data_IF_758405249971
#
_entry.id   IF_758405249971
#
_cell.length_a   1.000
_cell.length_b   1.000
_cell.length_c   1.000
_cell.angle_alpha   90.00
_cell.angle_beta   90.00
_cell.angle_gamma   90.00
#
_symmetry.space_group_name_H-M   'P 1'
#
loop_
_entity.id
_entity.type
_entity.pdbx_description
1 polymer ?
#
# COMPACT_ATOMS: atom_id res chain seq x y z
N UNK A 1 -1.56 -16.78 -28.43
CA UNK A 1 -2.59 -16.72 -27.06
C UNK A 1 -2.18 -15.68 -26.40
N UNK A 2 -2.92 -14.77 -26.41
CA UNK A 2 -2.41 -14.06 -25.46
C UNK A 2 -2.14 -14.15 -24.12
N UNK A 3 -0.76 -13.60 -23.57
CA UNK A 3 0.00 -13.98 -22.37
C UNK A 3 -0.78 -13.12 -21.31
N UNK A 4 -2.07 -12.54 -21.56
CA UNK A 4 -2.51 -11.68 -20.88
C UNK A 4 -3.28 -11.89 -19.30
N UNK A 5 -2.26 -11.19 -18.36
CA UNK A 5 -2.68 -11.30 -16.66
C UNK A 5 -3.05 -10.66 -16.24
N UNK A 6 -3.76 -10.48 -15.52
CA UNK A 6 -4.66 -9.63 -13.57
C UNK A 6 -4.29 -10.18 -12.69
N UNK A 7 -3.68 -8.92 -12.38
CA UNK A 7 -3.60 -9.22 -10.43
C UNK A 7 -4.10 -8.46 -9.68
N UNK A 8 -5.15 -8.41 -9.21
CA UNK A 8 -5.96 -7.70 -8.16
C UNK A 8 -5.64 -7.81 -6.70
N UNK A 9 -5.26 -6.77 -5.50
CA UNK A 9 -4.47 -7.14 -4.35
C UNK A 9 -4.43 -6.21 -3.92
N UNK A 10 -4.74 -5.76 -2.60
CA UNK A 10 -5.11 -4.94 -1.05
C UNK A 10 -3.84 -4.99 -0.15
N UNK A 11 -3.58 -4.05 0.18
CA UNK A 11 -2.73 -4.00 1.28
C UNK A 11 -2.66 -2.95 2.39
N UNK A 12 -2.47 -2.83 3.54
CA UNK A 12 -1.96 -1.87 4.90
C UNK A 12 -1.32 -1.11 4.10
N UNK A 13 -1.68 0.08 4.50
CA UNK A 13 -1.03 1.58 4.52
C UNK A 13 0.18 1.87 5.61
N UNK A 14 1.37 1.79 5.65
CA UNK A 14 2.11 1.47 6.51
C UNK A 14 2.98 3.41 6.53
N UNK A 15 2.78 4.06 5.54
CA UNK A 15 2.95 5.44 5.68
C UNK A 15 2.36 6.09 6.81
N UNK A 16 3.07 6.89 8.10
CA UNK A 16 2.87 7.76 8.77
C UNK A 16 3.39 9.00 8.58
N UNK A 17 2.70 10.36 9.37
CA UNK A 17 2.93 11.15 8.72
C UNK A 17 1.87 12.43 8.59
N UNK A 18 1.67 13.84 8.47
CA UNK A 18 0.71 14.67 8.01
C UNK A 18 0.62 14.39 6.32
N UNK A 19 -0.71 14.50 6.55
CA UNK A 19 -1.37 14.40 5.24
C UNK A 19 -0.45 14.74 3.93
N UNK A 20 0.06 16.06 3.72
CA UNK A 20 1.23 16.27 2.91
C UNK A 20 2.25 15.35 2.29
N UNK A 21 3.01 15.11 3.95
CA UNK A 21 3.69 13.86 3.58
C UNK A 21 3.38 13.00 3.14
N UNK A 22 2.14 12.12 3.24
CA UNK A 22 1.62 10.66 2.63
C UNK A 22 1.03 11.03 1.30
N UNK A 23 0.92 11.97 0.99
CA UNK A 23 0.18 12.96 -0.45
C UNK A 23 1.69 12.69 -1.29
N UNK A 24 2.51 13.40 -0.87
CA UNK A 24 3.83 12.87 -1.56
C UNK A 24 4.85 11.84 -1.84
N UNK A 25 4.17 11.01 -0.49
CA UNK A 25 4.97 9.49 -0.75
C UNK A 25 4.11 8.85 -1.15
N UNK A 26 2.41 8.96 -1.99
CA UNK A 26 2.31 8.09 -2.59
C UNK A 26 2.13 8.60 -3.88
N UNK A 27 2.19 10.18 -4.28
CA UNK A 27 3.05 10.62 -5.75
C UNK A 27 4.14 9.72 -6.11
N UNK A 28 5.25 10.05 -5.46
CA UNK A 28 6.75 8.75 -5.83
C UNK A 28 6.20 7.44 -5.93
N UNK A 29 5.07 6.63 -5.32
CA UNK A 29 4.66 5.36 -5.58
C UNK A 29 4.55 5.44 -6.87
N UNK A 30 3.40 6.26 -7.72
CA UNK A 30 2.82 6.52 -8.85
C UNK A 30 3.62 7.02 -9.83
N UNK A 31 4.65 7.83 -9.75
CA UNK A 31 5.18 7.96 -10.34
C UNK A 31 6.57 6.64 -10.73
N UNK A 32 7.02 6.18 -9.69
CA UNK A 32 8.24 4.93 -9.97
C UNK A 32 7.15 3.65 -10.76
N UNK A 33 6.06 3.60 -10.29
CA UNK A 33 4.88 3.04 -10.67
C UNK A 33 5.20 3.25 -12.13
N UNK A 34 4.53 4.07 -12.71
CA UNK A 34 4.17 4.73 -14.06
C UNK A 34 5.12 4.53 -14.99
N UNK A 35 6.69 4.56 -14.40
CA UNK A 35 7.91 4.49 -15.03
C UNK A 35 8.39 3.10 -14.91
N UNK A 36 8.19 1.85 -14.05
CA UNK A 36 8.70 0.59 -14.34
C UNK A 36 7.87 -0.21 -15.20
N UNK A 37 6.33 0.01 -14.86
CA UNK A 37 4.85 -0.62 -15.83
C UNK A 37 4.99 -0.71 -17.07
N UNK A 38 5.55 0.86 -17.42
CA UNK A 38 5.58 1.34 -19.06
C UNK A 38 7.15 0.20 -19.83
N UNK A 39 7.92 0.09 -19.05
CA UNK A 39 9.27 -0.76 -19.31
C UNK A 39 8.84 -2.40 -19.68
N UNK A 40 7.94 -2.50 -18.76
CA UNK A 40 7.52 -4.41 -18.72
C UNK A 40 6.18 -4.52 -19.89
N UNK A 41 5.69 -3.48 -20.14
CA UNK A 41 4.12 -3.56 -21.04
C UNK A 41 2.95 -3.77 -20.12
N UNK A 42 3.17 -3.19 -18.38
CA UNK A 42 2.33 -3.49 -17.26
C UNK A 42 1.47 -2.03 -17.41
N UNK A 43 -0.16 -2.47 -17.13
CA UNK A 43 -0.50 -1.50 -16.89
C UNK A 43 -1.39 -1.27 -16.08
N UNK A 44 -2.90 -0.82 -14.79
CA UNK A 44 -3.39 -0.72 -13.95
C UNK A 44 -3.97 0.53 -13.74
N UNK A 45 -4.58 0.10 -12.38
CA UNK A 45 -4.95 1.39 -11.66
C UNK A 45 -4.53 1.03 -10.11
N UNK A 46 -4.08 2.48 -9.46
CA UNK A 46 -4.19 2.28 -7.78
C UNK A 46 -4.95 3.28 -7.34
N UNK A 47 -5.67 2.65 -6.02
CA UNK A 47 -6.39 3.29 -4.89
C UNK A 47 -5.61 3.32 -3.89
N UNK A 48 -5.71 4.73 -3.51
CA UNK A 48 -5.35 4.66 -1.44
C UNK A 48 -6.39 5.64 -0.87
N UNK A 49 -6.90 4.67 0.10
CA UNK A 49 -8.13 5.88 0.75
C UNK A 49 -7.68 4.87 2.34
N UNK A 50 -8.38 5.83 3.08
CA UNK A 50 -8.13 5.55 4.69
C UNK A 50 -7.25 4.35 5.48
N UNK A 51 -6.05 4.69 4.76
CA UNK A 51 -5.05 3.98 5.24
C UNK A 51 -4.86 2.32 4.33
N UNK A 52 -5.53 2.35 3.93
CA UNK A 52 -5.61 0.79 2.67
C UNK A 52 -4.99 1.59 1.00
N UNK A 53 -4.42 0.44 0.81
CA UNK A 53 -4.18 0.29 -0.99
C UNK A 53 -5.15 -0.78 -1.57
N UNK A 54 -5.45 -0.42 -2.85
CA UNK A 54 -5.95 -1.46 -3.47
C UNK A 54 -5.24 -1.13 -5.04
N UNK A 55 -4.93 -2.34 -5.82
CA UNK A 55 -4.24 -1.96 -6.75
C UNK A 55 -4.38 -3.43 -7.86
N UNK A 56 -4.83 -3.11 -9.47
CA UNK A 56 -4.99 -3.80 -10.05
C UNK A 56 -3.64 -3.70 -11.29
N UNK A 57 -3.09 -4.87 -11.55
CA UNK A 57 -1.97 -4.87 -12.74
C UNK A 57 -2.51 -5.99 -13.54
N UNK A 58 -2.03 -5.49 -14.79
CA UNK A 58 -2.28 -6.06 -15.99
C UNK A 58 -1.19 -5.82 -17.06
N UNK A 59 -1.10 -7.02 -17.85
CA UNK A 59 0.06 -7.42 -18.57
C UNK A 59 0.59 -8.45 -18.83
N UNK A 60 1.91 -9.04 -19.69
CA UNK A 60 2.33 -10.18 -19.70
C UNK A 60 2.17 -10.72 -18.19
N UNK A 61 2.48 -12.57 -18.15
CA UNK A 61 2.36 -12.84 -16.58
C UNK A 61 3.53 -12.34 -16.09
N UNK A 62 4.95 -12.50 -16.88
CA UNK A 62 6.26 -12.60 -16.39
C UNK A 62 6.25 -10.98 -15.83
N UNK A 63 5.70 -10.23 -16.45
CA UNK A 63 5.98 -8.49 -16.12
C UNK A 63 4.87 -8.37 -14.74
N UNK A 64 3.75 -9.17 -14.64
CA UNK A 64 2.92 -8.89 -13.63
C UNK A 64 3.27 -9.31 -12.47
N UNK A 65 4.39 -10.40 -12.57
CA UNK A 65 4.55 -11.61 -11.38
C UNK A 65 5.80 -10.34 -11.21
N UNK A 66 7.03 -9.84 -11.76
CA UNK A 66 8.19 -9.51 -11.82
C UNK A 66 7.54 -7.75 -11.07
N UNK A 67 6.46 -6.88 -11.31
CA UNK A 67 6.49 -5.64 -11.08
C UNK A 67 5.86 -6.20 -9.13
N UNK A 68 4.67 -7.29 -9.00
CA UNK A 68 4.13 -7.65 -7.95
C UNK A 68 5.12 -8.00 -6.87
N UNK A 69 6.29 -8.90 -7.31
CA UNK A 69 7.64 -9.03 -6.22
C UNK A 69 8.38 -7.82 -5.64
N UNK A 70 8.57 -7.08 -7.00
CA UNK A 70 8.86 -5.70 -6.70
C UNK A 70 8.29 -4.88 -5.24
N UNK A 71 6.76 -5.02 -5.70
CA UNK A 71 6.04 -4.04 -4.70
C UNK A 71 6.20 -5.12 -3.37
N UNK A 72 5.74 -6.37 -3.39
CA UNK A 72 6.09 -7.33 -1.49
C UNK A 72 6.82 -6.75 -1.37
N UNK A 73 8.35 -6.34 -1.63
CA UNK A 73 9.52 -5.93 -0.71
C UNK A 73 9.28 -4.64 -0.36
N UNK A 74 8.43 -3.71 -0.59
CA UNK A 74 8.03 -2.14 -0.36
C UNK A 74 7.61 -1.98 1.02
N UNK A 75 8.51 -1.25 1.99
CA UNK A 75 8.35 -1.00 3.29
C UNK A 75 6.99 -0.14 3.66
N UNK A 76 6.35 0.70 2.17
CA UNK A 76 6.15 1.54 2.55
C UNK A 76 4.01 1.16 2.88
N UNK A 77 3.83 -0.45 2.96
CA UNK A 77 2.76 -1.39 2.86
C UNK A 77 2.85 -2.14 3.65
N UNK A 78 2.39 -3.17 4.36
CA UNK A 78 2.42 -4.71 4.95
C UNK A 78 0.71 -4.97 5.07
N UNK A 79 1.08 -6.81 5.01
CA UNK A 79 -0.53 -7.23 5.24
C UNK A 79 -1.44 -7.24 3.58
N UNK A 80 -0.56 -7.97 2.94
CA UNK A 80 -0.26 -7.40 1.12
C UNK A 80 -1.25 -8.89 1.00
N UNK A 81 -2.31 -9.02 0.24
CA UNK A 81 -3.23 -9.72 0.42
C UNK A 81 -3.94 -10.01 -1.21
N UNK A 82 -3.53 -11.16 -2.13
CA UNK A 82 -4.24 -11.09 -3.02
C UNK A 82 -5.86 -11.71 -3.40
N UNK A 83 -6.30 -11.17 -3.98
CA UNK A 83 -7.54 -11.02 -3.95
C UNK A 83 -7.92 -12.03 -5.30
N UNK A 84 -7.76 -11.42 -6.92
CA UNK A 84 -7.69 -12.27 -7.46
C UNK A 84 -6.66 -12.36 -8.67
N UNK A 85 -6.36 -13.50 -9.25
CA UNK A 85 -4.96 -13.60 -9.97
C UNK A 85 -5.39 -14.98 -11.06
N UNK A 86 -5.34 -14.19 -12.10
CA UNK A 86 -5.45 -15.15 -13.58
C UNK A 86 -5.26 -13.91 -15.02
N UNK A 87 -5.81 -15.30 -16.17
CA UNK A 87 -5.40 -14.92 -17.33
C UNK A 87 -6.20 -14.10 -17.51
N UNK A 88 -6.82 -13.28 -18.77
CA UNK A 88 -7.74 -12.62 -19.29
C UNK A 88 -8.00 -12.16 -20.11
N UNK A 89 -9.18 -12.07 -21.14
CA UNK A 89 -9.07 -11.90 -22.85
C UNK A 89 -8.69 -9.71 -23.44
N UNK A 90 -9.11 -9.36 -22.32
CA UNK A 90 -8.50 -8.15 -22.25
C UNK A 90 -8.19 -7.53 -21.45
N UNK A 91 -7.77 -6.59 -21.65
CA UNK A 91 -7.09 -5.40 -20.23
C UNK A 91 -8.69 -4.13 -20.18
N UNK A 92 -8.93 -3.98 -18.80
CA UNK A 92 -9.48 -3.13 -18.47
C UNK A 92 -9.21 -1.98 -18.15
N UNK A 93 -7.66 -1.43 -17.98
CA UNK A 93 -6.95 -0.19 -18.03
C UNK A 93 -5.75 -0.06 -19.75
N UNK A 94 -6.14 -0.33 -20.61
CA UNK A 94 -5.21 -0.12 -21.52
C UNK A 94 -4.50 1.03 -21.68
N UNK A 95 -5.14 1.94 -21.69
CA UNK A 95 -4.37 3.55 -21.53
C UNK A 95 -3.98 3.95 -20.61
N UNK A 96 -3.56 3.36 -19.09
CA UNK A 96 -3.04 3.44 -17.86
C UNK A 96 -2.04 2.95 -17.95
N UNK A 97 -0.59 3.21 -17.74
CA UNK A 97 0.58 2.53 -17.19
C UNK A 97 0.05 2.39 -15.44
N UNK A 98 -0.65 3.53 -14.78
CA UNK A 98 -1.09 3.52 -13.88
C UNK A 98 -1.66 4.62 -13.38
N UNK A 99 -3.21 4.09 -13.41
CA UNK A 99 -4.18 4.93 -12.99
C UNK A 99 -4.44 4.91 -11.62
N UNK A 100 -4.73 6.56 -11.05
CA UNK A 100 -4.79 7.11 -9.85
C UNK A 100 -5.67 7.50 -9.14
N UNK A 101 -7.24 7.03 -8.72
CA UNK A 101 -8.27 6.72 -7.95
C UNK A 101 -8.04 7.02 -5.96
N UNK A 102 -8.97 7.51 -5.62
CA UNK A 102 -9.34 7.58 -3.95
C UNK A 102 -9.20 8.78 -3.32
N UNK A 103 -8.85 9.98 -3.53
CA UNK A 103 -9.00 11.53 -3.59
C UNK A 103 -10.29 11.74 -3.80
N UNK A 104 -11.20 11.19 -4.21
CA UNK A 104 -12.45 11.72 -4.14
C UNK A 104 -13.24 11.40 -3.38
N UNK A 105 -14.53 12.28 -2.70
CA UNK A 105 -15.20 11.57 -2.18
C UNK A 105 -16.39 10.33 -2.10
N UNK A 106 -16.27 10.00 -3.27
CA UNK A 106 -17.04 8.91 -3.76
C UNK A 106 -16.25 7.72 -3.93
N UNK A 107 -14.74 8.04 -4.39
CA UNK A 107 -14.01 6.90 -4.18
C UNK A 107 -14.10 6.19 -2.47
N UNK A 108 -13.80 7.48 -2.04
CA UNK A 108 -13.69 7.00 -0.52
C UNK A 108 -15.02 6.31 -0.06
N UNK A 109 -16.58 7.11 -0.61
CA UNK A 109 -17.69 5.90 -0.39
C UNK A 109 -17.48 4.66 -0.82
N UNK A 110 -17.10 4.50 -1.81
CA UNK A 110 -17.58 3.23 -2.30
C UNK A 110 -16.48 2.21 -1.80
N UNK A 111 -15.34 2.57 -1.21
CA UNK A 111 -14.19 1.84 -0.39
C UNK A 111 -14.65 1.55 0.37
N UNK A 112 -15.36 2.34 1.29
CA UNK A 112 -15.90 2.36 2.78
C UNK A 112 -17.20 1.35 2.89
N UNK A 113 -18.05 1.63 1.28
CA UNK A 113 -19.16 0.40 1.22
C UNK A 113 -18.17 -1.12 1.22
N UNK A 114 -17.39 -1.39 0.54
CA UNK A 114 -17.10 -2.63 0.17
C UNK A 114 -16.08 -3.06 1.67
N UNK A 115 -15.60 -2.24 1.88
CA UNK A 115 -14.87 -2.19 3.72
C UNK A 115 -15.98 -2.55 4.34
N UNK A 116 -16.65 -2.05 4.50
CA UNK A 116 -18.18 -2.04 5.58
C UNK A 116 -19.05 -3.68 5.42
N UNK A 117 -19.11 -4.06 3.65
CA UNK A 117 -19.19 -5.53 3.82
C UNK A 117 -18.26 -6.68 4.10
N UNK A 118 -17.33 -6.55 4.10
CA UNK A 118 -16.25 -7.27 4.16
C UNK A 118 -15.68 -7.08 6.05
N UNK A 119 -16.47 -6.67 6.51
CA UNK A 119 -15.52 -5.93 8.22
C UNK A 119 -14.48 -5.54 8.27
N UNK A 120 -13.91 -4.65 7.45
CA UNK A 120 -12.35 -4.47 6.87
C UNK A 120 -11.39 -5.39 7.30
N UNK A 121 -11.94 -6.52 6.66
CA UNK A 121 -11.09 -7.43 6.92
C UNK A 121 -11.03 -7.78 5.00
N UNK A 122 -9.58 -6.73 4.92
CA UNK A 122 -8.82 -7.03 3.36
C UNK A 122 -8.95 -8.41 2.65
N UNK A 123 -8.74 -9.45 3.38
CA UNK A 123 -9.25 -10.95 3.20
C UNK A 123 -10.65 -11.40 2.50
N UNK A 124 -11.54 -10.63 3.21
CA UNK A 124 -12.75 -10.93 2.55
C UNK A 124 -13.66 -10.08 1.24
N UNK A 125 -12.52 -8.90 0.78
CA UNK A 125 -12.57 -8.28 -0.15
C UNK A 125 -12.71 -9.17 -1.95
N UNK A 126 -13.88 -9.42 -1.94
CA UNK A 126 -14.19 -9.56 -3.85
C UNK A 126 -13.06 -8.84 -4.81
N UNK A 127 -12.49 -9.74 -5.35
CA UNK A 127 -11.55 -9.21 -6.14
C UNK A 127 -12.04 -8.45 -7.77
N UNK A 128 -13.16 -9.44 -7.77
CA UNK A 128 -14.22 -8.66 -8.92
C UNK A 128 -14.73 -7.70 -8.78
N UNK A 129 -15.34 -7.14 -7.26
CA UNK A 129 -15.63 -5.97 -6.78
C UNK A 129 -14.79 -4.71 -6.75
N UNK A 130 -13.77 -5.22 -6.19
CA UNK A 130 -12.59 -3.92 -6.15
C UNK A 130 -12.09 -3.89 -7.71
N UNK A 131 -11.71 -4.46 -8.61
CA UNK A 131 -11.57 -4.51 -10.25
C UNK A 131 -13.09 -3.80 -10.38
N UNK A 132 -14.25 -3.71 -10.19
CA UNK A 132 -15.17 -3.00 -11.11
C UNK A 132 -15.03 -1.47 -10.74
N UNK A 133 -15.14 -1.55 -9.32
CA UNK A 133 -14.74 -0.51 -8.31
C UNK A 133 -14.21 0.59 -8.84
N UNK A 134 -12.33 0.59 -9.09
CA UNK A 134 -11.65 0.61 -9.57
C UNK A 134 -11.82 0.90 -10.92
N UNK A 135 -12.54 0.42 -11.85
CA UNK A 135 -13.02 0.62 -13.08
C UNK A 135 -13.60 1.20 -13.61
N UNK A 136 -14.84 1.75 -12.50
CA UNK A 136 -15.82 2.07 -12.91
C UNK A 136 -15.26 3.82 -12.52
N UNK A 137 -14.63 4.17 -11.05
CA UNK A 137 -13.86 5.53 -11.17
C UNK A 137 -13.15 5.96 -12.20
N UNK A 138 -12.00 5.45 -12.87
CA UNK A 138 -11.05 5.52 -13.78
C UNK A 138 -11.50 6.22 -14.93
N UNK A 139 -12.69 5.58 -15.55
CA UNK A 139 -13.84 5.66 -16.30
C UNK A 139 -14.40 6.95 -16.46
N UNK A 140 -14.93 7.80 -15.09
CA UNK A 140 -15.89 8.13 -14.79
C UNK A 140 -14.63 9.55 -14.60
N UNK A 141 -13.70 9.30 -14.01
CA UNK A 141 -13.02 10.55 -13.64
C UNK A 141 -11.87 11.13 -14.41
N UNK A 142 -11.86 10.61 -16.00
CA UNK A 142 -10.92 10.43 -17.12
C UNK A 142 -9.66 10.90 -16.33
N UNK A 143 -8.98 9.89 -15.47
CA UNK A 143 -7.65 9.85 -14.78
C UNK A 143 -7.14 11.18 -14.87
N UNK A 144 -7.53 11.52 -13.88
CA UNK A 144 -6.31 12.89 -14.29
C UNK A 144 -5.12 12.73 -13.63
N UNK A 145 -4.06 13.21 -14.74
CA UNK A 145 -2.83 12.94 -14.91
C UNK A 145 -2.82 13.80 -13.75
N UNK A 146 -2.23 13.32 -12.81
CA UNK A 146 -1.34 14.80 -11.89
C UNK A 146 -0.02 14.51 -12.38
N UNK A 147 0.03 15.80 -12.88
CA UNK A 147 0.96 16.26 -13.77
C UNK A 147 2.88 15.68 -13.81
N UNK A 148 2.93 15.19 -14.86
CA UNK A 148 4.43 14.76 -14.01
C UNK A 148 4.92 16.07 -14.56
N UNK A 149 5.59 16.47 -13.52
CA UNK A 149 6.81 17.40 -13.26
C UNK A 149 7.81 16.36 -13.55
N UNK A 150 9.21 16.62 -14.48
CA UNK A 150 10.06 15.68 -14.53
C UNK A 150 10.98 15.75 -12.87
N UNK A 151 10.90 15.05 -12.09
CA UNK A 151 11.75 14.73 -11.50
C UNK A 151 12.60 13.78 -11.44
N UNK A 152 13.58 14.13 -11.87
CA UNK A 152 15.13 13.33 -12.10
C UNK A 152 14.95 12.28 -11.70
N UNK A 153 15.00 11.05 -11.78
CA UNK A 153 15.47 9.76 -11.73
C UNK A 153 16.19 9.89 -10.71
N UNK A 154 15.61 9.61 -9.52
CA UNK A 154 17.02 9.00 -8.11
C UNK A 154 17.03 7.58 -8.33
N UNK A 155 17.74 7.26 -8.71
CA UNK A 155 18.29 5.42 -9.00
C UNK A 155 17.80 5.59 -7.01
N UNK A 156 16.53 4.44 -6.70
CA UNK A 156 17.19 3.76 -5.36
C UNK A 156 17.91 2.49 -5.60
N UNK A 157 18.94 2.85 -4.62
CA UNK A 157 19.71 1.94 -4.79
C UNK A 157 19.17 0.67 -4.53
N UNK A 158 19.58 -0.26 -5.41
CA UNK A 158 19.52 -1.73 -5.14
C UNK A 158 20.50 -1.98 -4.40
N UNK A 159 20.78 -2.34 -3.05
CA UNK A 159 21.25 -3.20 -2.50
C UNK A 159 21.13 -4.39 -2.10
N UNK A 160 21.62 -5.12 -3.33
CA UNK A 160 22.17 -6.64 -3.13
C UNK A 160 23.12 -7.10 -2.52
N UNK A 161 23.08 -8.20 -1.81
CA UNK A 161 23.85 -9.20 -1.03
C UNK A 161 24.72 -9.19 0.50
N UNK A 162 24.18 -9.97 1.06
CA UNK A 162 25.46 -10.60 2.03
C UNK A 162 25.11 -11.85 2.43
N UNK A 163 26.00 -12.95 2.48
CA UNK A 163 27.64 -12.60 2.98
C UNK A 163 28.36 -14.15 2.12
N UNK A 164 29.73 -14.01 2.65
CA UNK A 164 30.56 -14.36 2.24
C UNK A 164 32.10 -14.36 2.28
N UNK A 165 32.48 -14.21 3.65
CA UNK A 165 34.09 -14.98 4.57
C UNK A 165 35.30 -14.15 3.93
N UNK A 166 36.09 -13.88 4.66
CA UNK A 166 37.25 -13.71 5.13
C UNK A 166 38.30 -13.11 4.45
N UNK A 167 39.29 -11.78 4.45
CA UNK A 167 40.57 -12.15 5.15
C UNK A 167 40.73 -11.06 5.71
N UNK A 168 41.58 -10.64 6.94
CA UNK A 168 43.08 -9.80 7.03
C UNK A 168 43.09 -8.00 6.86
N UNK A 169 42.40 -8.06 8.19
CA UNK A 169 43.92 -7.33 9.27
C UNK A 169 44.43 -6.12 8.83
N UNK A 170 44.95 -4.72 9.86
CA UNK A 170 45.65 -4.02 10.22
C UNK A 170 45.50 -2.69 10.50
N UNK A 171 45.54 -1.90 11.62
CA UNK A 171 45.08 -0.89 12.12
C UNK A 171 44.69 0.20 12.07
N UNK A 172 44.44 1.47 12.33
CA UNK A 172 44.25 2.42 12.82
C UNK A 172 43.83 2.54 14.42
N UNK A 173 45.24 4.02 14.58
CA UNK A 173 44.88 3.92 16.25
C UNK A 173 43.97 5.19 17.18
N UNK A 174 43.63 5.32 18.13
CA UNK A 174 42.32 5.73 18.64
C UNK A 174 42.42 7.32 19.38
N UNK A 175 41.43 7.75 19.67
CA UNK A 175 41.27 9.16 19.83
C UNK A 175 39.67 8.90 21.42
N UNK A 176 40.60 9.29 21.99
CA UNK A 176 39.84 9.23 24.02
C UNK A 176 38.84 9.53 24.23
N UNK A 177 38.77 8.46 25.13
CA UNK A 177 36.96 9.12 25.66
C UNK A 177 37.73 10.15 27.05
N UNK A 178 36.32 10.61 27.49
CA UNK A 178 35.72 11.57 28.63
C UNK A 178 34.71 12.47 28.28
N UNK A 179 33.37 12.65 28.96
CA UNK A 179 33.12 12.34 30.30
C UNK A 179 31.95 12.36 30.65
N UNK A 180 31.34 11.63 31.73
CA UNK A 180 29.92 11.42 32.67
C UNK A 180 29.17 12.36 32.69
N UNK A 181 27.92 11.81 32.59
CA UNK A 181 26.98 12.50 33.34
C UNK A 181 26.08 13.82 33.86
N UNK A 182 25.23 14.26 34.72
CA UNK A 182 24.14 12.70 35.00
C UNK A 182 22.48 13.11 34.29
N UNK A 183 21.63 12.41 35.18
CA UNK A 183 20.23 12.29 34.36
C UNK A 183 19.21 13.21 35.34
N UNK A 184 18.28 14.05 35.09
CA UNK A 184 16.97 13.78 35.97
C UNK A 184 16.14 14.09 34.84
N UNK A 185 14.51 14.66 35.73
CA UNK A 185 13.91 12.98 36.21
C UNK A 185 12.49 12.67 35.36
N UNK A 186 12.42 11.28 35.23
CA UNK A 186 10.69 10.78 35.14
C UNK A 186 9.78 11.77 35.40
N UNK A 187 9.19 11.85 34.52
CA UNK A 187 7.50 12.95 34.17
C UNK A 187 6.75 11.21 34.63
N UNK A 188 5.51 11.26 35.83
CA UNK A 188 5.30 10.42 36.02
C UNK A 188 4.02 10.24 34.91
N UNK A 189 3.62 8.63 34.50
CA UNK A 189 2.30 8.48 34.05
C UNK A 189 1.39 8.84 35.60
N UNK A 190 -0.06 8.90 34.89
CA UNK A 190 -1.05 8.38 35.50
C UNK A 190 -1.88 7.59 34.91
N UNK A 191 -2.02 6.45 34.65
CA UNK A 191 -2.51 5.12 34.51
C UNK A 191 -3.59 4.71 35.41
N UNK A 192 -5.07 4.29 35.19
CA UNK A 192 -6.19 4.36 34.12
C UNK A 192 -7.25 3.99 35.29
N UNK A 193 -8.30 5.09 35.40
CA UNK A 193 -9.44 4.64 35.79
C UNK A 193 -10.37 3.71 34.99
N UNK A 194 -9.99 2.85 35.78
CA UNK A 194 -11.16 1.57 36.34
C UNK A 194 -12.55 1.06 36.43
N UNK A 195 -13.38 0.63 35.86
CA UNK A 195 -14.48 0.52 36.03
C UNK A 195 -16.05 0.61 35.17
N UNK A 196 -17.03 0.05 35.40
CA UNK A 196 -17.30 -1.61 35.74
C UNK A 196 -18.01 -2.22 34.22
N UNK A 197 -17.90 -3.45 34.29
CA UNK A 197 -18.57 -4.36 33.17
C UNK A 197 -19.69 -4.11 33.30
N UNK A 198 -20.56 -4.88 32.36
CA UNK A 198 -21.07 -6.01 32.27
C UNK A 198 -22.94 -5.76 32.96
N UNK A 199 -23.73 -5.43 33.31
CA UNK A 199 -24.97 -5.85 33.34
C UNK A 199 -25.35 -6.76 32.57
N UNK A 200 -25.87 -8.16 31.85
CA UNK A 200 -26.39 -9.21 31.32
C UNK A 200 -28.44 -8.42 31.95
N UNK A 201 -28.79 -8.21 31.18
CA UNK A 201 -30.57 -8.75 30.90
C UNK A 201 -30.46 -8.84 29.48
N UNK A 202 -30.78 -10.07 29.61
CA UNK A 202 -31.88 -10.76 28.71
C UNK A 202 -32.65 -11.61 29.21
N UNK A 203 -33.70 -12.15 28.92
CA UNK A 203 -35.32 -12.28 28.08
C UNK A 203 -36.42 -11.88 28.52
N UNK A 204 -37.06 -11.68 27.95
CA UNK A 204 -38.96 -11.71 28.14
C UNK A 204 -39.88 -10.24 28.83
N UNK A 205 -39.97 -9.47 27.66
CA UNK A 205 -41.36 -9.09 27.92
C UNK A 205 -42.20 -8.37 27.02
N UNK A 206 -42.81 -9.04 26.31
CA UNK A 206 -44.21 -9.15 25.41
C UNK A 206 -45.08 -8.97 26.11
N UNK A 207 -46.40 -7.93 26.51
CA UNK A 207 -47.46 -8.30 26.70
C UNK A 207 -48.70 -8.07 25.79
N UNK A 208 -49.75 -8.56 25.49
CA UNK A 208 -50.95 -8.30 25.20
C UNK A 208 -51.08 -7.25 24.02
#
# INVERSE_FOLDING_TARGET
>A
MSDLYRLVYASKNLLQGPDHEVTAAVRRILAASQANNRRVGVTGALMFNGGAFAQVLEGPRTGVEDTFERIQRDERHGDVTVLQCGPVEARGFPDWSMAFVGQSARGQALWCGLAAESGFDLTRLDGDGVFAMLHGLVLEEEGTPIAAAPVAAVPVPVTGAAPSAASVATPARPIPAEASLPAAPRRRHPRPRRRPLCRSRDPRRSPS
#
